data_IF_553943398570
#
_entry.id   IF_553943398570
#
_cell.length_a   1.000
_cell.length_b   1.000
_cell.length_c   1.000
_cell.angle_alpha   90.00
_cell.angle_beta   90.00
_cell.angle_gamma   90.00
#
_symmetry.space_group_name_H-M   'P 1'
#
loop_
_entity.id
_entity.type
_entity.pdbx_description
1 polymer ?
#
# COMPACT_ATOMS: atom_id res chain seq x y z
N UNK A 1 -3.38 8.03 10.23
CA UNK A 1 -2.20 7.69 9.85
C UNK A 1 -2.25 6.30 9.59
N UNK A 2 -1.66 5.68 8.18
CA UNK A 2 -1.90 4.76 7.41
C UNK A 2 -0.92 3.88 7.62
N UNK A 3 -0.96 2.24 8.68
CA UNK A 3 -0.30 1.57 9.04
C UNK A 3 -0.63 0.44 7.91
N UNK A 4 0.28 0.35 6.95
CA UNK A 4 0.20 -1.19 5.66
C UNK A 4 0.36 -2.34 6.91
N UNK A 5 1.67 -2.04 7.36
CA UNK A 5 1.90 -3.04 8.11
C UNK A 5 0.80 -4.39 9.34
N UNK A 6 -0.23 -3.23 9.55
CA UNK A 6 -1.34 -4.11 10.41
C UNK A 6 -2.15 -4.89 8.97
N UNK A 7 -1.76 -4.87 7.51
CA UNK A 7 -2.71 -5.65 6.92
C UNK A 7 -1.59 -7.23 6.69
N UNK A 8 -1.81 -8.27 7.57
CA UNK A 8 -0.89 -9.10 7.19
C UNK A 8 -2.09 -10.11 6.06
N UNK A 9 -3.20 -10.13 6.30
CA UNK A 9 -4.12 -11.14 5.75
C UNK A 9 -5.37 -9.61 4.42
N UNK A 10 -4.95 -9.86 3.16
CA UNK A 10 -5.76 -8.90 1.93
C UNK A 10 -6.91 -10.31 1.66
N UNK A 11 -7.24 -11.30 2.55
CA UNK A 11 -8.08 -12.36 1.73
C UNK A 11 -9.53 -11.94 1.89
N UNK A 12 -9.86 -11.15 2.85
CA UNK A 12 -11.51 -10.47 2.84
C UNK A 12 -11.38 -9.33 2.01
N UNK A 13 -12.40 -9.19 0.98
CA UNK A 13 -12.66 -8.19 -0.08
C UNK A 13 -12.83 -6.79 0.71
N UNK A 14 -13.63 -6.68 1.82
CA UNK A 14 -14.21 -4.91 2.56
C UNK A 14 -12.23 -5.03 2.98
N UNK A 15 -11.38 -5.89 3.85
CA UNK A 15 -10.22 -5.23 4.17
C UNK A 15 -9.17 -4.78 2.67
N UNK A 16 -9.44 -5.85 1.71
CA UNK A 16 -8.62 -5.22 0.60
C UNK A 16 -8.98 -4.17 -0.09
N UNK A 17 -10.45 -3.73 -0.08
CA UNK A 17 -10.45 -2.49 -0.59
C UNK A 17 -10.16 -1.09 0.07
N UNK A 18 -10.81 -1.61 1.51
CA UNK A 18 -9.88 -0.01 2.99
C UNK A 18 -8.85 -0.27 2.21
N UNK A 19 -7.24 -0.99 2.25
CA UNK A 19 -6.34 -1.00 2.07
C UNK A 19 -6.02 -0.39 0.90
N UNK A 20 -6.56 -0.78 -0.29
CA UNK A 20 -6.35 0.04 -1.68
C UNK A 20 -6.75 1.60 -1.33
N UNK A 21 -7.76 1.62 -0.83
CA UNK A 21 -8.13 3.22 -0.66
C UNK A 21 -7.48 4.17 0.09
N UNK A 22 -6.70 3.36 1.29
CA UNK A 22 -5.49 4.07 2.53
C UNK A 22 -4.51 4.04 1.67
N UNK A 23 -3.56 3.24 0.81
CA UNK A 23 -2.75 3.04 -0.09
C UNK A 23 -3.24 4.38 -1.38
N UNK A 24 -3.62 4.55 -1.86
CA UNK A 24 -4.38 5.88 -2.40
C UNK A 24 -4.57 7.04 -2.14
N UNK A 25 -5.08 7.56 -0.74
CA UNK A 25 -5.38 8.35 -0.41
C UNK A 25 -3.67 8.80 0.54
N UNK A 26 -2.71 7.81 0.36
CA UNK A 26 -1.41 8.26 0.91
C UNK A 26 -0.87 8.06 0.13
N UNK A 27 -1.03 7.88 -1.00
CA UNK A 27 0.25 8.09 -2.72
C UNK A 27 0.60 9.83 -2.73
N UNK A 28 1.90 9.75 -3.01
CA UNK A 28 2.54 11.08 -3.77
C UNK A 28 2.17 11.04 -4.97
N UNK A 29 1.59 10.49 -5.61
CA UNK A 29 1.57 10.85 -7.05
C UNK A 29 0.32 9.56 -7.36
N UNK A 30 -0.80 9.99 -8.44
CA UNK A 30 -1.30 9.62 -8.94
C UNK A 30 -0.86 8.57 -10.28
N UNK A 31 -1.02 7.40 -9.77
CA UNK A 31 -0.08 6.66 -11.17
C UNK A 31 -1.35 6.35 -12.16
N UNK A 32 -2.86 6.61 -12.00
CA UNK A 32 -3.61 6.08 -12.98
C UNK A 32 -4.07 4.39 -12.58
N UNK A 33 -3.18 3.56 -12.12
CA UNK A 33 -3.52 2.38 -11.89
C UNK A 33 -3.83 1.96 -10.21
N UNK A 34 -5.45 1.46 -10.66
CA UNK A 34 -5.58 0.75 -9.39
C UNK A 34 -5.71 -0.99 -9.25
N UNK A 35 -5.50 -1.00 -7.57
CA UNK A 35 -5.46 -3.07 -7.58
C UNK A 35 -7.22 -3.09 -7.58
N UNK A 36 -7.33 -4.48 -7.76
CA UNK A 36 -8.81 -5.07 -7.24
C UNK A 36 -8.47 -6.17 -6.51
N UNK A 37 -10.07 -6.53 -5.71
CA UNK A 37 -9.54 -7.88 -5.31
C UNK A 37 -9.36 -9.09 -6.30
N UNK A 38 -8.31 -10.10 -5.47
CA UNK A 38 -7.94 -10.84 -6.59
C UNK A 38 -6.71 -10.46 -6.87
N UNK A 39 -6.45 -9.51 -7.33
CA UNK A 39 -4.61 -9.03 -7.24
C UNK A 39 -3.90 -9.45 -6.06
N UNK A 40 -2.85 -9.79 -6.48
CA UNK A 40 -1.33 -9.53 -5.85
C UNK A 40 -0.78 -8.55 -5.42
N UNK A 41 -0.70 -7.69 -4.02
CA UNK A 41 0.17 -6.78 -4.03
C UNK A 41 1.29 -7.21 -3.40
N UNK A 42 2.50 -6.74 -3.86
CA UNK A 42 3.96 -5.99 -2.95
C UNK A 42 4.02 -5.12 -2.61
N UNK A 43 4.35 -4.94 -1.31
CA UNK A 43 4.42 -3.64 -0.74
C UNK A 43 6.22 -4.06 -0.26
N UNK A 44 6.85 -2.76 -0.47
CA UNK A 44 8.38 -2.70 -0.54
C UNK A 44 8.74 -1.45 0.37
N UNK A 45 9.63 -1.63 1.48
CA UNK A 45 9.46 -0.69 3.02
C UNK A 45 10.92 -0.23 2.73
N UNK A 46 11.17 0.93 2.49
CA UNK A 46 12.33 1.25 2.50
C UNK A 46 12.92 2.41 3.76
N UNK A 47 13.97 2.21 4.51
CA UNK A 47 14.06 3.19 5.26
C UNK A 47 14.60 4.72 4.84
N UNK A 48 14.01 5.60 5.08
CA UNK A 48 14.45 7.00 4.18
C UNK A 48 15.67 7.62 5.46
N UNK A 49 17.07 7.31 5.06
CA UNK A 49 17.92 8.00 5.88
C UNK A 49 17.83 9.59 5.63
N UNK A 50 16.90 9.91 5.22
CA UNK A 50 17.10 11.09 5.34
C UNK A 50 15.61 11.97 6.01
N UNK A 51 15.11 11.43 6.76
CA UNK A 51 13.68 11.77 7.64
C UNK A 51 13.89 11.02 8.39
N UNK A 52 14.24 11.71 10.73
CA UNK A 52 13.56 10.82 11.54
C UNK A 52 12.39 10.08 11.39
N UNK A 53 13.10 8.58 11.43
CA UNK A 53 11.54 7.77 11.27
C UNK A 53 10.79 7.60 10.24
N UNK A 54 11.05 8.31 8.87
CA UNK A 54 10.43 8.14 7.49
C UNK A 54 10.86 6.57 6.94
N UNK A 55 9.40 6.26 6.84
CA UNK A 55 9.66 5.10 5.93
C UNK A 55 8.57 5.23 4.60
N UNK A 56 9.66 5.15 3.45
CA UNK A 56 9.05 5.21 2.01
C UNK A 56 8.80 3.69 1.59
N UNK A 57 7.32 3.56 1.25
CA UNK A 57 6.60 2.94 1.06
C UNK A 57 6.07 2.90 -0.67
N UNK A 58 6.44 1.70 -1.50
CA UNK A 58 6.19 1.82 -2.37
C UNK A 58 5.42 -0.19 -2.60
N UNK A 59 3.39 0.16 -3.35
CA UNK A 59 3.28 -0.81 -3.38
C UNK A 59 2.98 -0.90 -4.79
N UNK A 60 3.29 -2.19 -5.22
CA UNK A 60 2.90 -2.34 -6.91
C UNK A 60 1.86 -3.56 -6.61
N UNK A 61 1.07 -3.72 -8.01
CA UNK A 61 0.23 -4.56 -8.41
C UNK A 61 1.15 -6.02 -9.17
N UNK A 62 0.92 -7.04 -8.95
CA UNK A 62 1.65 -8.06 -9.47
C UNK A 62 0.75 -8.05 -11.12
N UNK A 63 1.43 -8.26 -11.78
CA UNK A 63 0.39 -8.76 -13.00
C UNK A 63 0.93 -10.10 -13.79
#
# INVERSE_FOLDING_TARGET
>A
MFRFYAYQDLSDPVLFSEYVDNVTAASLYDTGETAKYGDTLLTLVTCSYHAENGRFVVVARKC
#
